data_IF_708693976160
#
_entry.id   IF_708693976160
#
_cell.length_a   1.000
_cell.length_b   1.000
_cell.length_c   1.000
_cell.angle_alpha   90.00
_cell.angle_beta   90.00
_cell.angle_gamma   90.00
#
_symmetry.space_group_name_H-M   'P 1'
#
loop_
_entity.id
_entity.type
_entity.pdbx_description
1 polymer ?
#
# COMPACT_ATOMS: atom_id res chain seq x y z
N UNK A 1 -3.04 7.07 -1.54
CA UNK A 1 -4.51 7.09 -1.05
C UNK A 1 -4.57 6.89 0.31
N UNK A 2 -4.56 6.02 0.73
CA UNK A 2 -4.76 5.77 2.47
C UNK A 2 -4.19 6.87 3.20
N UNK A 3 -3.12 7.09 2.84
CA UNK A 3 -2.66 8.26 3.66
C UNK A 3 -3.36 9.42 3.49
N UNK A 4 -3.84 9.49 2.61
CA UNK A 4 -4.71 11.18 2.09
C UNK A 4 -6.12 10.69 3.05
N UNK A 5 -6.74 9.55 3.07
CA UNK A 5 -7.71 9.11 3.60
C UNK A 5 -7.87 9.66 5.15
N UNK A 6 -6.01 9.13 6.08
CA UNK A 6 -6.09 8.93 7.34
C UNK A 6 -6.13 11.17 7.41
N UNK A 7 -5.40 11.99 6.62
CA UNK A 7 -5.37 13.23 6.78
C UNK A 7 -6.94 14.05 6.70
N UNK A 8 -8.09 12.88 5.85
CA UNK A 8 -9.51 13.72 5.45
C UNK A 8 -10.25 13.14 6.57
N UNK A 9 -9.71 12.14 7.76
CA UNK A 9 -10.21 11.52 8.52
C UNK A 9 -10.08 12.14 10.12
N UNK A 10 -8.74 12.67 9.67
CA UNK A 10 -8.02 14.11 11.03
C UNK A 10 -8.68 15.29 10.65
N UNK A 11 -9.62 15.54 9.46
CA UNK A 11 -10.54 16.81 9.43
C UNK A 11 -9.44 17.96 8.49
N UNK A 12 -8.44 17.22 8.16
CA UNK A 12 -7.40 17.84 6.98
C UNK A 12 -7.83 18.14 5.36
N UNK A 13 -7.89 18.84 4.92
CA UNK A 13 -8.01 18.71 3.40
C UNK A 13 -6.74 18.79 2.61
N UNK A 14 -6.83 17.53 1.64
CA UNK A 14 -5.05 17.24 1.07
C UNK A 14 -5.04 18.67 0.27
N UNK A 15 -4.34 18.91 -0.13
CA UNK A 15 -3.98 19.99 -1.43
C UNK A 15 -4.34 21.56 -0.62
N UNK A 16 -4.92 21.40 -0.04
CA UNK A 16 -4.95 23.11 1.07
C UNK A 16 -4.64 23.13 2.40
N UNK A 17 -4.71 22.23 3.31
CA UNK A 17 -4.40 22.57 4.28
C UNK A 17 -2.66 21.64 4.28
N UNK A 18 -2.45 20.68 3.87
CA UNK A 18 -1.02 20.18 3.22
C UNK A 18 -0.73 20.10 1.77
N UNK A 19 0.48 19.91 1.59
CA UNK A 19 0.91 20.44 0.12
C UNK A 19 1.50 18.86 -0.08
N UNK A 20 0.99 18.04 -1.02
CA UNK A 20 1.23 17.05 -1.81
C UNK A 20 2.68 17.18 -2.56
N UNK A 21 3.39 16.06 -2.07
CA UNK A 21 4.73 16.34 -3.05
C UNK A 21 4.75 13.86 -3.52
N UNK A 22 4.58 13.94 -4.44
CA UNK A 22 4.33 12.28 -4.96
C UNK A 22 5.80 11.82 -5.65
N UNK A 23 6.34 10.92 -4.63
CA UNK A 23 7.82 10.43 -4.70
C UNK A 23 8.17 9.34 -5.07
N UNK A 24 6.94 8.51 -5.61
CA UNK A 24 6.85 7.17 -6.42
C UNK A 24 7.52 5.98 -5.65
N UNK A 25 8.13 6.22 -4.66
CA UNK A 25 8.35 4.81 -3.88
C UNK A 25 8.15 5.27 -2.38
N UNK A 26 7.59 4.24 -1.44
CA UNK A 26 8.46 4.22 0.14
C UNK A 26 9.56 4.71 0.37
N UNK A 27 10.76 4.18 -0.02
CA UNK A 27 12.28 4.52 0.36
C UNK A 27 12.74 5.68 0.49
N UNK A 28 11.64 6.20 -1.10
CA UNK A 28 12.17 7.76 -1.34
C UNK A 28 11.43 8.57 -0.22
N UNK A 29 10.05 7.84 0.13
CA UNK A 29 9.38 8.94 1.35
C UNK A 29 9.79 9.50 2.22
N UNK A 30 11.45 7.98 2.62
CA UNK A 30 11.44 7.86 4.11
C UNK A 30 12.77 9.13 3.64
N UNK A 31 13.78 8.94 2.57
CA UNK A 31 15.10 9.63 2.42
C UNK A 31 14.14 10.89 2.78
N UNK A 32 13.09 11.34 1.77
CA UNK A 32 12.70 12.80 1.74
C UNK A 32 12.14 13.49 2.79
N UNK A 33 11.85 12.66 3.80
CA UNK A 33 11.93 13.21 5.32
C UNK A 33 12.94 12.85 6.11
N UNK A 34 13.58 12.59 6.02
CA UNK A 34 15.36 12.27 6.54
C UNK A 34 16.50 13.44 6.16
N UNK A 35 15.77 13.76 4.55
CA UNK A 35 17.13 14.92 4.41
C UNK A 35 15.87 16.53 4.22
N UNK A 36 15.04 16.48 5.23
CA UNK A 36 13.95 17.64 5.26
C UNK A 36 13.25 18.17 4.11
N UNK A 37 13.54 17.24 3.38
CA UNK A 37 12.90 17.67 2.19
C UNK A 37 11.08 18.25 2.36
N UNK A 38 10.44 16.96 2.85
CA UNK A 38 8.78 17.34 3.37
C UNK A 38 9.65 17.13 4.84
N UNK A 39 8.28 17.64 5.81
CA UNK A 39 7.93 17.54 7.20
C UNK A 39 7.86 16.25 7.67
N UNK A 40 6.81 15.91 6.71
CA UNK A 40 6.44 14.38 6.94
C UNK A 40 5.99 13.49 5.69
N UNK A 41 5.37 12.16 5.87
CA UNK A 41 5.19 11.36 4.59
C UNK A 41 4.57 9.96 5.18
N UNK A 42 3.79 9.56 3.87
CA UNK A 42 2.87 8.18 3.93
C UNK A 42 3.89 7.27 3.71
N UNK A 43 3.78 6.28 3.92
CA UNK A 43 4.15 4.96 3.28
C UNK A 43 4.04 3.71 4.37
N UNK A 44 4.67 2.51 3.58
CA UNK A 44 4.33 1.29 4.74
C UNK A 44 5.48 1.51 5.90
N UNK A 45 4.80 0.58 7.34
CA UNK A 45 5.25 0.69 8.36
C UNK A 45 6.84 0.26 8.08
N UNK A 46 7.83 -0.46 7.47
CA UNK A 46 8.57 -0.97 6.96
C UNK A 46 9.82 -0.01 6.35
N UNK A 47 9.41 1.38 5.73
CA UNK A 47 9.88 2.02 4.87
C UNK A 47 10.98 2.72 5.36
N UNK A 48 11.06 2.84 6.78
CA UNK A 48 11.52 3.71 7.59
C UNK A 48 13.35 3.04 7.33
N UNK A 49 13.21 1.91 7.72
CA UNK A 49 14.22 1.01 7.59
C UNK A 49 15.13 0.97 6.42
N UNK A 50 14.73 1.28 5.70
CA UNK A 50 15.41 1.80 4.32
C UNK A 50 16.70 2.80 5.07
N UNK A 51 16.11 3.90 5.70
CA UNK A 51 17.15 5.28 5.96
C UNK A 51 17.57 5.29 7.53
N UNK A 52 16.62 4.40 8.12
CA UNK A 52 17.02 4.11 9.72
C UNK A 52 17.09 2.66 10.18
N UNK A 53 18.34 2.04 10.12
CA UNK A 53 18.44 0.47 10.06
C UNK A 53 17.70 -0.25 11.81
N UNK A 54 17.78 1.15 12.51
CA UNK A 54 17.95 0.45 13.91
C UNK A 54 16.20 1.25 14.87
N UNK A 55 15.73 0.74 15.39
CA UNK A 55 14.56 1.24 16.32
C UNK A 55 15.44 2.66 16.81
N UNK A 56 16.35 2.60 17.75
CA UNK A 56 16.52 3.76 18.15
C UNK A 56 17.02 4.51 17.55
N UNK A 57 17.46 4.53 16.18
CA UNK A 57 17.65 5.40 15.45
C UNK A 57 16.47 6.16 14.95
N UNK A 58 15.28 5.19 14.48
CA UNK A 58 13.79 5.79 14.23
C UNK A 58 13.02 6.08 14.88
N UNK A 59 13.11 6.53 16.36
CA UNK A 59 12.44 6.95 17.38
C UNK A 59 13.57 8.50 17.56
N UNK A 60 14.34 8.16 17.52
CA UNK A 60 15.00 9.84 17.89
C UNK A 60 15.10 10.60 16.90
N UNK A 61 14.97 9.84 15.38
CA UNK A 61 14.75 10.90 14.30
C UNK A 61 13.22 11.01 14.24
N UNK A 62 12.37 10.45 14.11
CA UNK A 62 10.95 10.78 13.76
C UNK A 62 9.68 9.76 14.71
N UNK A 63 8.74 10.27 14.33
CA UNK A 63 7.23 9.63 15.23
C UNK A 63 6.79 8.82 14.14
N UNK A 64 5.56 8.32 14.47
CA UNK A 64 4.43 7.71 13.74
C UNK A 64 3.06 8.22 14.32
N UNK A 65 2.83 9.12 13.05
CA UNK A 65 1.62 9.96 13.96
C UNK A 65 0.10 9.42 13.79
N UNK A 66 -0.08 8.35 12.62
CA UNK A 66 -0.84 7.50 13.00
C UNK A 66 -0.97 6.39 12.30
N UNK A 67 -1.95 5.48 11.77
CA UNK A 67 -1.79 4.44 11.13
C UNK A 67 -3.15 4.48 9.76
N UNK A 68 -3.13 3.97 9.27
CA UNK A 68 -4.05 4.03 8.14
C UNK A 68 -5.02 2.65 8.51
N UNK A 69 -6.65 2.48 8.44
CA UNK A 69 -7.24 1.46 8.03
C UNK A 69 -6.67 0.40 7.43
N UNK A 70 -6.97 -0.98 8.05
CA UNK A 70 -6.39 -2.06 7.28
C UNK A 70 -6.70 -1.51 5.94
N UNK A 71 -5.50 -2.50 4.98
CA UNK A 71 -5.90 -2.25 3.75
C UNK A 71 -6.15 -3.57 2.66
N UNK A 72 -6.83 -4.12 2.21
CA UNK A 72 -6.83 -4.90 1.21
C UNK A 72 -5.54 -5.38 0.30
N UNK A 73 -4.87 -6.73 0.88
CA UNK A 73 -3.34 -6.61 0.20
C UNK A 73 -3.93 -7.17 -1.65
N UNK A 74 -2.91 -7.06 -1.79
CA UNK A 74 -2.36 -6.93 -3.70
C UNK A 74 -3.32 -8.05 -4.34
N UNK A 75 -3.85 -7.84 -5.38
CA UNK A 75 -4.74 -8.20 -5.83
C UNK A 75 -4.08 -8.80 -7.62
N UNK A 76 -3.99 -10.09 -8.20
CA UNK A 76 -4.12 -10.32 -9.43
C UNK A 76 -5.30 -10.49 -9.96
N UNK A 77 -5.04 -9.51 -11.13
CA UNK A 77 -6.19 -9.33 -11.52
C UNK A 77 -6.06 -9.57 -13.61
N UNK A 78 -7.13 -10.03 -14.13
CA UNK A 78 -6.75 -10.55 -15.23
C UNK A 78 -7.90 -9.74 -16.38
N UNK A 79 -7.54 -9.34 -17.69
CA UNK A 79 -8.54 -8.88 -18.61
C UNK A 79 -10.04 -9.56 -18.44
N UNK A 80 -10.89 -8.79 -18.64
CA UNK A 80 -12.07 -9.08 -18.76
C UNK A 80 -12.20 -9.86 -19.81
N UNK A 81 -11.95 -9.77 -21.14
CA UNK A 81 -12.05 -10.38 -22.36
C UNK A 81 -11.33 -11.68 -22.40
N UNK A 82 -10.46 -11.93 -21.73
CA UNK A 82 -9.57 -13.16 -21.50
C UNK A 82 -10.47 -14.29 -21.59
N UNK A 83 -10.27 -15.37 -22.17
CA UNK A 83 -10.94 -16.70 -22.70
C UNK A 83 -11.35 -17.25 -21.12
N UNK A 84 -12.81 -17.66 -20.99
CA UNK A 84 -13.06 -18.42 -20.15
C UNK A 84 -12.31 -19.34 -19.42
N UNK A 85 -11.87 -20.23 -20.03
CA UNK A 85 -10.98 -21.56 -19.86
C UNK A 85 -9.90 -21.38 -19.14
N UNK A 86 -8.87 -20.13 -20.27
CA UNK A 86 -7.90 -19.93 -20.00
C UNK A 86 -7.72 -19.49 -18.49
N UNK A 87 -8.77 -17.87 -18.39
CA UNK A 87 -8.73 -17.77 -16.78
C UNK A 87 -9.09 -18.51 -16.02
N UNK A 88 -9.73 -19.87 -15.75
CA UNK A 88 -9.60 -21.10 -14.92
C UNK A 88 -8.51 -21.34 -14.70
N UNK A 89 -7.83 -21.97 -16.05
CA UNK A 89 -6.47 -22.54 -15.59
C UNK A 89 -5.37 -21.83 -14.70
N UNK A 90 -5.34 -20.13 -15.44
CA UNK A 90 -4.48 -19.11 -14.42
C UNK A 90 -5.17 -19.06 -12.98
N UNK A 91 -6.37 -18.87 -12.77
CA UNK A 91 -6.98 -18.99 -11.20
C UNK A 91 -6.10 -20.28 -10.73
N UNK A 92 -6.51 -21.63 -11.37
CA UNK A 92 -6.07 -22.63 -10.64
C UNK A 92 -4.13 -22.68 -10.45
N UNK A 93 -3.52 -22.23 -11.55
CA UNK A 93 -1.91 -22.09 -11.46
C UNK A 93 -1.74 -21.28 -10.29
N UNK A 94 -2.41 -20.25 -10.43
CA UNK A 94 -2.02 -19.27 -9.32
C UNK A 94 -2.65 -19.53 -7.60
N UNK A 95 -3.15 -20.02 -7.15
CA UNK A 95 -3.79 -21.29 -6.29
C UNK A 95 -3.14 -22.11 -6.31
N UNK A 96 -2.38 -22.96 -7.23
CA UNK A 96 -1.50 -23.83 -6.72
C UNK A 96 -0.27 -23.30 -5.72
N UNK A 97 0.13 -22.17 -6.34
CA UNK A 97 1.63 -21.53 -5.27
C UNK A 97 1.77 -22.27 -4.09
N UNK A 98 0.53 -22.00 -3.13
CA UNK A 98 0.32 -22.66 -1.97
C UNK A 98 0.98 -23.66 -1.51
N UNK A 99 0.95 -24.59 -2.77
CA UNK A 99 1.45 -26.02 -2.48
C UNK A 99 2.84 -26.17 -3.20
N UNK A 100 3.67 -25.19 -3.78
CA UNK A 100 4.70 -25.02 -4.14
C UNK A 100 5.42 -24.63 -3.45
N UNK A 101 6.85 -25.74 -2.92
CA UNK A 101 7.62 -25.46 -1.88
C UNK A 101 8.54 -24.06 -2.35
N UNK A 102 8.55 -23.45 -1.44
CA UNK A 102 9.68 -22.18 -2.06
C UNK A 102 8.92 -21.27 -2.50
N UNK A 103 8.29 -21.15 -3.44
CA UNK A 103 7.78 -20.03 -4.51
C UNK A 103 6.82 -18.92 -3.81
N UNK A 104 6.11 -19.13 -2.78
CA UNK A 104 6.07 -17.55 -2.23
C UNK A 104 6.67 -17.40 -1.08
N UNK A 105 7.90 -17.76 -0.72
CA UNK A 105 8.99 -17.60 0.21
C UNK A 105 10.18 -16.58 -1.09
N UNK A 106 10.45 -17.06 -2.47
CA UNK A 106 10.90 -16.64 -3.47
C UNK A 106 10.45 -14.61 -3.83
N UNK A 107 9.20 -15.46 -3.72
CA UNK A 107 8.16 -14.00 -4.42
C UNK A 107 8.06 -12.54 -3.61
N UNK A 108 8.26 -13.02 -1.88
CA UNK A 108 8.44 -12.23 -1.08
C UNK A 108 9.93 -11.75 -0.91
N UNK A 109 10.66 -12.06 -1.54
CA UNK A 109 11.84 -11.28 -2.04
C UNK A 109 11.98 -9.98 -1.73
N UNK A 110 12.72 -9.21 -0.73
CA UNK A 110 12.12 -7.48 -1.02
C UNK A 110 11.10 -7.19 -0.84
N UNK A 111 10.42 -7.94 -0.62
CA UNK A 111 8.79 -7.18 -0.35
C UNK A 111 7.75 -7.73 0.72
N UNK A 112 6.93 -7.38 1.31
CA UNK A 112 6.22 -7.87 2.71
C UNK A 112 6.07 -9.53 1.79
N UNK A 113 6.03 -10.56 3.62
CA UNK A 113 6.31 -11.38 3.35
C UNK A 113 4.64 -11.85 2.84
N UNK A 114 4.47 -12.95 1.72
CA UNK A 114 3.16 -13.25 0.67
C UNK A 114 3.24 -14.88 1.67
N UNK A 115 2.00 -15.06 2.67
CA UNK A 115 2.27 -16.43 2.90
C UNK A 115 1.04 -17.59 2.31
N UNK A 116 0.46 -17.00 1.30
CA UNK A 116 -1.17 -17.56 0.51
C UNK A 116 -1.27 -16.56 -0.44
N UNK A 117 -1.85 -17.11 -1.89
CA UNK A 117 -2.66 -16.62 -2.52
C UNK A 117 -3.98 -16.98 -2.12
N UNK A 118 -5.08 -16.32 -1.98
CA UNK A 118 -6.62 -17.05 -1.96
C UNK A 118 -7.47 -16.26 -2.98
N UNK A 119 -8.69 -16.92 -3.08
CA UNK A 119 -9.87 -16.21 -3.98
C UNK A 119 -10.06 -14.90 -3.73
N UNK A 120 -10.05 -14.20 -4.77
CA UNK A 120 -10.71 -12.92 -4.54
C UNK A 120 -11.77 -13.15 -5.06
N UNK A 121 -12.58 -11.87 -4.85
CA UNK A 121 -13.83 -11.34 -5.74
C UNK A 121 -13.81 -9.52 -5.89
N UNK A 122 -14.73 -9.40 -6.71
CA UNK A 122 -14.66 -7.60 -6.74
C UNK A 122 -15.18 -6.95 -5.21
N UNK A 123 -16.20 -7.87 -4.46
CA UNK A 123 -16.18 -6.75 -3.42
C UNK A 123 -15.08 -6.90 -2.52
N UNK A 124 -14.05 -7.26 -2.83
CA UNK A 124 -13.28 -7.36 -1.47
C UNK A 124 -11.87 -5.35 -1.83
N UNK A 125 -12.49 -4.87 -3.21
CA UNK A 125 -12.15 -3.53 -3.99
C UNK A 125 -13.41 -2.82 -2.97
N UNK A 126 -14.52 -3.30 -2.72
CA UNK A 126 -14.99 -1.89 -2.13
C UNK A 126 -14.48 -1.42 -0.90
N UNK A 127 -13.57 -1.35 0.10
CA UNK A 127 -12.61 -0.68 0.87
C UNK A 127 -12.35 0.52 -0.32
N UNK A 128 -11.38 0.11 -1.01
CA UNK A 128 -10.69 0.83 -2.19
C UNK A 128 -11.77 1.77 -2.97
N UNK A 129 -12.58 1.30 -3.20
CA UNK A 129 -13.59 2.41 -3.93
C UNK A 129 -14.10 3.26 -3.24
N UNK A 130 -14.58 3.12 -1.70
CA UNK A 130 -15.12 4.01 -0.80
C UNK A 130 -13.63 5.14 -0.25
N UNK A 131 -12.80 4.51 -0.61
CA UNK A 131 -11.58 5.59 -0.03
C UNK A 131 -11.50 6.64 -0.99
N UNK A 132 -11.57 6.16 -2.54
CA UNK A 132 -11.38 7.02 -4.02
C UNK A 132 -12.27 7.89 -3.92
N UNK A 133 -13.72 7.58 -3.22
CA UNK A 133 -14.68 8.77 -2.93
C UNK A 133 -14.69 9.65 -2.11
N UNK A 134 -14.24 9.44 -0.86
CA UNK A 134 -13.81 9.83 0.39
C UNK A 134 -13.25 11.05 0.25
N UNK A 135 -11.72 10.51 -0.07
CA UNK A 135 -10.67 11.58 -0.64
C UNK A 135 -11.23 12.41 -1.77
N UNK A 136 -11.93 12.17 -3.09
CA UNK A 136 -12.53 12.40 -4.06
C UNK A 136 -13.30 13.83 -3.51
N UNK A 137 -14.26 13.35 -3.00
CA UNK A 137 -15.36 14.37 -2.05
C UNK A 137 -14.49 15.46 -1.55
N UNK A 138 -13.47 15.00 -0.52
CA UNK A 138 -12.93 16.57 0.44
C UNK A 138 -11.64 16.82 -0.55
N UNK A 139 -11.68 16.68 -2.11
CA UNK A 139 -10.33 17.43 -2.92
C UNK A 139 -11.55 18.12 -3.86
N UNK A 140 -12.50 18.26 -4.03
CA UNK A 140 -13.75 19.06 -4.77
C UNK A 140 -13.26 20.38 -4.45
N UNK A 141 -13.52 20.94 -5.48
CA UNK A 141 -13.43 22.81 -5.15
C UNK A 141 -14.11 23.23 -4.11
#
# INVERSE_FOLDING_TARGET
LYPMLALVDAGLIPDKDVKIVWLGSHTKVAGAVKDGTVAAGGCYEDCRDAVWPTEPAKAAATRVLTYTREIPSEMIVVRRSMEPNAKQKLVKAVLSLNEAPGILAQISQGETTVTAVVPAVAADLNALTDTLRRVGVARAP
#
